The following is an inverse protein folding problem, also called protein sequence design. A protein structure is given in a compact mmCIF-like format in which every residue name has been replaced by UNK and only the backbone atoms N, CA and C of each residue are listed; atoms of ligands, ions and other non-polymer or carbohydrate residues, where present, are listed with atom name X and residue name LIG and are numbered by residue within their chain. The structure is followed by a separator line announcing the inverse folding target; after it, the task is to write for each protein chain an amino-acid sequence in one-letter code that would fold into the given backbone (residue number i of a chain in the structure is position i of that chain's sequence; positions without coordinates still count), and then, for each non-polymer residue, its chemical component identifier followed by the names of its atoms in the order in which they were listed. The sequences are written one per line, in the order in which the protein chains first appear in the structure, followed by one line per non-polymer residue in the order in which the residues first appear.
data_IF_881798598118
#
_entry.id   IF_881798598118
#
_cell.length_a   1.000
_cell.length_b   1.000
_cell.length_c   1.000
_cell.angle_alpha   90.00
_cell.angle_beta   90.00
_cell.angle_gamma   90.00
#
_symmetry.space_group_name_H-M   'P 1'
#
loop_
_entity.id
_entity.type
_entity.pdbx_description
1 polymer ?
#
# COMPACT_ATOMS: atom_id res chain seq x y z
N UNK A 1 68.48 17.25 34.82
CA UNK A 1 67.83 16.87 33.49
C UNK A 1 66.87 16.28 33.28
N UNK A 2 66.27 16.10 33.96
CA UNK A 2 64.73 15.57 34.08
C UNK A 2 63.44 16.03 33.57
N UNK A 3 63.46 17.74 34.32
CA UNK A 3 62.08 18.04 34.04
C UNK A 3 61.81 19.10 32.83
N UNK A 4 63.01 19.01 32.03
CA UNK A 4 62.63 19.26 30.58
C UNK A 4 62.27 18.29 30.07
N UNK A 5 62.39 16.99 30.04
CA UNK A 5 62.48 15.94 28.89
C UNK A 5 60.31 15.39 29.15
N UNK A 6 59.92 15.76 30.42
CA UNK A 6 58.43 15.35 30.61
C UNK A 6 57.79 16.82 30.26
N UNK A 7 58.21 17.75 30.00
CA UNK A 7 57.05 18.91 29.24
C UNK A 7 57.38 19.39 27.66
N UNK A 8 58.02 18.55 26.98
CA UNK A 8 58.06 18.33 25.55
C UNK A 8 57.27 16.90 25.37
N UNK A 9 57.14 16.30 26.35
CA UNK A 9 56.12 14.97 26.17
C UNK A 9 54.67 15.52 26.66
N UNK A 10 54.33 15.89 27.44
CA UNK A 10 53.39 16.47 27.79
C UNK A 10 52.46 17.45 26.37
N UNK A 11 53.30 18.44 25.66
CA UNK A 11 53.14 19.09 25.06
C UNK A 11 52.61 18.14 23.33
N UNK A 12 53.83 17.24 23.02
CA UNK A 12 52.95 16.60 22.40
C UNK A 12 52.15 15.65 21.99
N UNK A 13 51.72 15.09 23.03
CA UNK A 13 50.39 14.69 23.61
C UNK A 13 49.21 14.94 23.62
N UNK A 14 49.49 16.76 24.43
CA UNK A 14 48.10 17.61 23.70
C UNK A 14 47.69 17.95 22.69
N UNK A 15 48.46 18.37 21.73
CA UNK A 15 48.82 18.86 20.70
C UNK A 15 48.05 17.07 19.67
N UNK A 16 48.37 15.97 19.82
CA UNK A 16 47.52 15.14 19.52
C UNK A 16 46.43 14.62 20.24
N UNK A 17 45.92 14.98 20.74
CA UNK A 17 44.79 15.36 21.70
C UNK A 17 43.67 15.99 21.17
N UNK A 18 44.46 17.49 20.60
CA UNK A 18 43.46 18.44 19.95
C UNK A 18 43.61 18.12 18.87
N UNK A 19 44.51 17.96 18.40
CA UNK A 19 44.31 17.48 16.20
C UNK A 19 43.26 16.31 16.30
N UNK A 20 43.45 15.63 17.41
CA UNK A 20 42.97 14.03 17.32
C UNK A 20 40.98 14.78 17.42
N UNK A 21 40.50 15.42 18.83
CA UNK A 21 39.59 16.18 18.73
C UNK A 21 38.76 17.19 17.70
N UNK A 22 39.78 17.60 17.07
CA UNK A 22 39.66 18.85 15.48
C UNK A 22 38.90 17.78 14.53
N UNK A 23 39.93 16.51 14.30
CA UNK A 23 39.18 15.82 13.47
C UNK A 23 38.10 15.02 13.12
N UNK A 24 37.67 14.67 14.91
CA UNK A 24 36.41 14.03 15.19
C UNK A 24 35.33 14.89 15.14
N UNK A 25 35.81 16.62 15.50
CA UNK A 25 34.32 17.25 15.43
C UNK A 25 34.16 18.24 13.56
N UNK A 26 35.46 18.06 13.18
CA UNK A 26 35.51 18.48 11.78
C UNK A 26 34.51 16.73 10.95
N UNK A 27 34.93 16.23 11.33
CA UNK A 27 33.51 14.76 10.32
C UNK A 27 32.77 14.42 11.26
N UNK A 28 32.67 14.83 12.26
CA UNK A 28 31.07 15.02 12.94
C UNK A 28 30.46 16.62 12.12
N UNK A 29 31.16 17.75 11.75
CA UNK A 29 30.62 18.73 11.35
C UNK A 29 30.32 18.64 10.45
N UNK A 30 30.92 17.82 9.28
CA UNK A 30 30.85 17.22 7.77
C UNK A 30 29.64 16.42 7.66
N UNK A 31 29.59 15.14 9.20
CA UNK A 31 28.60 14.79 9.00
C UNK A 31 26.65 15.80 9.13
N UNK A 32 27.02 16.44 9.84
CA UNK A 32 25.87 17.53 10.09
C UNK A 32 25.65 18.07 9.01
N UNK A 33 26.82 18.67 8.31
CA UNK A 33 26.75 19.86 7.21
C UNK A 33 26.52 19.18 5.79
N UNK A 34 27.17 17.69 5.78
CA UNK A 34 26.73 17.10 4.43
C UNK A 34 25.49 16.09 4.78
N UNK A 35 24.57 16.20 5.62
CA UNK A 35 23.18 15.32 5.14
C UNK A 35 22.82 15.51 4.14
N UNK A 36 22.53 15.39 2.84
CA UNK A 36 21.96 15.67 2.02
C UNK A 36 21.03 15.63 2.01
N UNK A 37 20.47 16.35 1.52
CA UNK A 37 18.99 17.53 1.76
C UNK A 37 18.20 17.24 0.60
N UNK A 38 18.10 15.90 0.31
CA UNK A 38 17.35 14.97 -0.91
C UNK A 38 15.84 14.66 0.40
N UNK A 39 15.07 15.38 0.00
CA UNK A 39 13.65 15.28 0.32
C UNK A 39 12.81 16.25 1.94
N UNK A 40 13.65 17.44 2.10
CA UNK A 40 12.82 18.57 3.01
C UNK A 40 11.95 18.96 2.09
N UNK A 41 10.69 18.12 2.25
CA UNK A 41 9.58 18.69 1.83
C UNK A 41 9.27 20.25 2.10
N UNK A 42 9.59 21.22 1.25
CA UNK A 42 9.47 22.25 1.47
C UNK A 42 8.21 22.61 1.04
N UNK A 43 6.63 22.52 1.32
CA UNK A 43 4.99 22.49 1.27
C UNK A 43 5.15 23.78 0.70
N UNK A 44 5.92 24.64 -0.64
CA UNK A 44 5.24 25.91 -0.76
C UNK A 44 4.10 26.11 -1.34
N UNK A 45 3.07 25.60 -0.91
CA UNK A 45 1.36 26.18 -0.95
C UNK A 45 1.36 26.92 -2.24
N UNK A 46 1.26 26.74 -3.44
CA UNK A 46 1.19 27.56 -4.96
C UNK A 46 0.19 28.62 -4.59
N UNK A 47 -0.38 29.59 -5.41
CA UNK A 47 -1.76 30.23 -5.25
C UNK A 47 -2.77 29.33 -5.56
N UNK A 48 -4.00 29.15 -4.94
CA UNK A 48 -4.50 28.55 -4.90
C UNK A 48 -5.96 29.16 -5.89
N UNK A 49 -5.98 28.58 -7.50
CA UNK A 49 -7.10 29.66 -8.11
C UNK A 49 -8.06 29.09 -8.47
N UNK A 50 -9.40 29.57 -7.43
CA UNK A 50 -10.98 29.14 -7.33
C UNK A 50 -11.56 28.77 -8.39
N UNK A 51 -11.14 27.87 -9.42
CA UNK A 51 -11.88 27.21 -10.34
C UNK A 51 -12.56 26.25 -9.72
N UNK A 52 -14.33 26.42 -9.56
CA UNK A 52 -15.30 25.28 -9.03
C UNK A 52 -15.18 24.31 -9.74
N UNK A 53 -14.25 23.45 -9.63
CA UNK A 53 -14.04 22.26 -10.73
C UNK A 53 -15.24 21.22 -10.38
N UNK A 54 -15.83 20.32 -10.65
CA UNK A 54 -17.04 19.28 -10.13
C UNK A 54 -16.58 18.25 -9.23
N UNK A 55 -16.25 17.83 -8.86
CA UNK A 55 -16.06 16.97 -7.26
C UNK A 55 -15.76 15.72 -8.11
N UNK A 56 -14.61 15.57 -7.81
CA UNK A 56 -14.46 14.11 -9.10
C UNK A 56 -14.57 12.50 -8.20
N UNK A 57 -15.26 12.80 -7.05
CA UNK A 57 -16.01 11.16 -6.35
C UNK A 57 -16.41 10.05 -6.66
N UNK A 58 -17.29 10.99 -8.05
CA UNK A 58 -18.25 9.91 -8.91
C UNK A 58 -17.32 8.87 -9.61
N UNK A 59 -15.82 9.63 -10.04
CA UNK A 59 -14.88 8.51 -11.00
C UNK A 59 -14.74 7.24 -10.04
N UNK A 60 -14.73 7.10 -8.88
CA UNK A 60 -15.05 5.91 -8.30
C UNK A 60 -15.94 4.59 -8.82
N UNK A 61 -17.31 4.83 -9.28
CA UNK A 61 -18.44 4.10 -9.99
C UNK A 61 -17.49 3.90 -11.72
N UNK A 62 -16.34 4.55 -11.88
CA UNK A 62 -15.97 4.06 -13.44
C UNK A 62 -15.35 2.82 -13.54
N UNK A 63 -15.01 1.89 -14.59
CA UNK A 63 -14.11 0.95 -14.54
C UNK A 63 -13.08 0.75 -14.16
N UNK A 64 -12.25 1.85 -13.85
CA UNK A 64 -11.36 1.92 -12.95
C UNK A 64 -10.85 2.30 -11.32
N UNK A 65 -12.31 2.81 -10.93
CA UNK A 65 -12.43 2.57 -9.80
C UNK A 65 -11.59 4.07 -9.27
N UNK A 66 -12.02 5.04 -9.93
CA UNK A 66 -11.48 6.11 -9.65
C UNK A 66 -9.84 6.32 -9.85
N UNK A 67 -9.11 5.27 -10.25
CA UNK A 67 -7.62 5.21 -10.63
C UNK A 67 -7.57 5.86 -12.02
N UNK A 68 -6.13 5.56 -12.47
CA UNK A 68 -6.11 6.06 -13.91
C UNK A 68 -6.04 4.44 -14.73
N UNK A 69 -5.30 3.57 -13.69
CA UNK A 69 -5.21 1.94 -14.02
C UNK A 69 -5.31 0.93 -13.55
N UNK A 70 -6.26 -0.01 -13.12
CA UNK A 70 -5.98 -1.37 -12.28
C UNK A 70 -4.74 -2.13 -12.97
N UNK A 71 -4.18 -2.86 -12.43
CA UNK A 71 -2.90 -3.66 -12.78
C UNK A 71 -3.26 -4.94 -11.82
N UNK A 72 -3.57 -6.28 -12.26
CA UNK A 72 -3.02 -7.61 -12.05
C UNK A 72 -1.77 -8.40 -11.61
N UNK A 73 -1.29 -8.59 -10.66
CA UNK A 73 0.32 -8.98 -10.84
C UNK A 73 -0.27 -10.85 -10.85
N UNK A 74 0.23 -11.91 -12.26
CA UNK A 74 -0.34 -12.92 -12.01
C UNK A 74 0.70 -13.81 -12.96
N UNK A 75 1.21 -14.83 -12.48
CA UNK A 75 1.96 -15.85 -13.10
C UNK A 75 0.91 -16.09 -14.16
N UNK A 76 2.05 -16.15 -15.00
CA UNK A 76 1.26 -16.43 -16.60
C UNK A 76 1.04 -18.30 -16.66
N UNK A 77 1.52 -19.05 -15.53
CA UNK A 77 1.34 -20.17 -15.44
C UNK A 77 0.23 -20.43 -14.72
N UNK A 78 -0.67 -19.49 -14.18
CA UNK A 78 -1.41 -19.72 -12.98
C UNK A 78 -2.99 -18.87 -14.04
N UNK A 79 -2.78 -19.74 -15.03
CA UNK A 79 -4.42 -19.12 -16.15
C UNK A 79 -5.94 -19.43 -15.23
N UNK A 80 -5.95 -20.43 -14.09
CA UNK A 80 -6.80 -20.75 -13.42
C UNK A 80 -7.30 -19.45 -12.37
N UNK A 81 -6.49 -18.64 -11.92
CA UNK A 81 -6.66 -17.22 -11.04
C UNK A 81 -6.75 -16.61 -12.49
N UNK A 82 -6.21 -15.91 -13.38
CA UNK A 82 -6.39 -15.20 -14.45
C UNK A 82 -7.54 -15.25 -15.12
N UNK A 83 -8.31 -16.36 -15.32
CA UNK A 83 -9.68 -16.25 -15.92
C UNK A 83 -10.49 -16.32 -15.03
N UNK A 84 -10.47 -16.61 -13.51
CA UNK A 84 -11.28 -16.52 -12.10
C UNK A 84 -11.25 -15.08 -12.26
N UNK A 85 -10.27 -13.64 -12.13
CA UNK A 85 -10.33 -12.63 -12.06
C UNK A 85 -10.76 -11.74 -13.01
N UNK A 86 -10.60 -12.19 -14.67
CA UNK A 86 -11.41 -11.50 -15.75
C UNK A 86 -13.04 -11.64 -15.13
N UNK A 87 -13.43 -13.28 -14.49
CA UNK A 87 -14.68 -13.37 -14.74
C UNK A 87 -15.47 -12.25 -13.74
N UNK A 88 -14.92 -11.95 -12.14
CA UNK A 88 -14.87 -11.12 -10.99
C UNK A 88 -15.20 -9.80 -11.79
N UNK A 89 -14.18 -9.19 -12.62
CA UNK A 89 -13.74 -8.14 -13.08
C UNK A 89 -14.91 -8.04 -13.86
N UNK A 90 -15.48 -8.67 -15.08
CA UNK A 90 -16.26 -8.47 -15.66
C UNK A 90 -18.09 -8.50 -15.17
N UNK A 91 -18.24 -9.20 -14.48
CA UNK A 91 -19.91 -8.95 -13.77
C UNK A 91 -19.48 -7.96 -12.39
N UNK A 92 -18.19 -7.16 -12.39
CA UNK A 92 -17.95 -5.62 -11.86
C UNK A 92 -17.96 -4.87 -12.19
N UNK A 93 -17.82 -4.84 -13.50
CA UNK A 93 -17.78 -3.62 -14.37
C UNK A 93 -16.09 -2.96 -14.22
N UNK A 94 -15.10 -3.93 -13.80
CA UNK A 94 -13.98 -3.19 -13.51
C UNK A 94 -12.85 -3.53 -14.85
N UNK A 95 -11.92 -2.85 -15.34
CA UNK A 95 -11.44 -2.83 -16.44
C UNK A 95 -10.09 -2.92 -15.53
N UNK A 96 -9.32 -4.39 -16.11
CA UNK A 96 -7.78 -5.00 -15.64
C UNK A 96 -7.04 -4.57 -16.32
N UNK A 97 -5.83 -4.14 -16.35
CA UNK A 97 -4.14 -4.11 -17.26
C UNK A 97 -3.59 -5.53 -16.73
N UNK A 98 -2.86 -6.29 -17.24
CA UNK A 98 -2.11 -7.26 -16.79
C UNK A 98 -0.93 -7.26 -16.57
N UNK A 99 0.10 -7.34 -15.45
CA UNK A 99 1.61 -7.52 -15.65
C UNK A 99 2.11 -9.08 -15.05
N UNK A 100 2.36 -9.76 -16.11
CA UNK A 100 3.13 -10.90 -15.83
C UNK A 100 4.04 -11.02 -14.83
N UNK A 101 3.50 -11.83 -13.79
CA UNK A 101 4.74 -12.35 -12.65
C UNK A 101 6.15 -12.90 -13.21
N UNK A 102 6.55 -13.04 -13.23
CA UNK A 102 7.90 -13.78 -12.74
C UNK A 102 8.39 -14.74 -11.59
N UNK A 103 8.82 -16.48 -12.23
CA UNK A 103 9.12 -17.26 -11.06
C UNK A 103 10.27 -16.61 -10.61
N UNK A 104 11.02 -16.73 -9.20
CA UNK A 104 12.03 -16.22 -9.13
C UNK A 104 12.87 -16.97 -8.86
N UNK A 105 12.93 -18.09 -9.23
CA UNK A 105 14.62 -19.09 -9.95
C UNK A 105 14.56 -18.82 -10.71
N UNK A 106 13.74 -17.93 -12.00
CA UNK A 106 14.12 -16.77 -13.42
C UNK A 106 14.95 -16.10 -13.04
N UNK A 107 14.98 -15.11 -11.79
CA UNK A 107 15.60 -14.09 -11.84
C UNK A 107 17.21 -14.60 -11.24
N UNK A 108 17.90 -13.94 -12.28
CA UNK A 108 19.66 -14.27 -11.61
C UNK A 108 19.87 -12.93 -10.30
N UNK A 109 20.79 -13.71 -10.04
CA UNK A 109 21.21 -12.77 -8.02
C UNK A 109 21.71 -11.55 -9.00
N UNK A 110 22.56 -11.32 -10.05
CA UNK A 110 23.44 -10.24 -10.24
C UNK A 110 21.72 -9.07 -10.76
N UNK A 111 20.73 -9.31 -10.24
CA UNK A 111 19.41 -8.51 -10.99
C UNK A 111 18.81 -7.92 -10.00
N UNK A 112 19.26 -8.69 -8.81
CA UNK A 112 18.71 -8.49 -7.17
C UNK A 112 19.56 -7.07 -6.96
N UNK A 113 19.01 -6.05 -6.36
CA UNK A 113 19.30 -5.13 -5.39
C UNK A 113 20.05 -5.71 -4.06
N UNK A 114 21.72 -5.36 -3.62
CA UNK A 114 22.19 -6.35 -2.73
C UNK A 114 21.13 -5.88 -0.92
N UNK A 115 21.34 -6.44 -0.25
CA UNK A 115 22.23 -7.50 0.06
C UNK A 115 21.55 -8.99 -0.82
N UNK A 116 20.38 -8.84 -0.90
CA UNK A 116 19.10 -9.98 -1.86
C UNK A 116 20.47 -10.53 -2.83
N UNK A 117 20.35 -12.48 -2.37
CA UNK A 117 20.65 -13.13 -3.26
C UNK A 117 19.80 -14.20 -3.02
N UNK A 118 19.91 -15.62 -3.72
CA UNK A 118 18.63 -16.32 -3.63
C UNK A 118 19.78 -17.76 -2.39
N UNK A 119 20.88 -17.16 -2.14
CA UNK A 119 21.31 -17.76 -0.63
C UNK A 119 20.04 -17.25 0.28
N UNK A 120 19.69 -15.73 0.80
CA UNK A 120 19.08 -15.06 1.87
C UNK A 120 17.76 -15.23 1.28
N UNK A 121 17.09 -14.81 0.21
CA UNK A 121 16.18 -14.98 -0.37
C UNK A 121 15.14 -16.09 -0.64
N UNK A 122 14.09 -16.50 -0.60
CA UNK A 122 13.58 -17.75 -1.24
C UNK A 122 13.66 -17.19 -2.50
N UNK A 123 13.03 -18.27 -3.83
CA UNK A 123 12.72 -17.36 -4.67
C UNK A 123 11.41 -16.89 -5.02
N UNK A 124 10.46 -17.92 -4.18
CA UNK A 124 9.01 -16.92 -4.14
C UNK A 124 9.14 -15.55 -3.95
N UNK A 125 10.10 -15.63 -2.34
CA UNK A 125 9.81 -13.69 -2.09
C UNK A 125 10.92 -12.38 -3.18
N UNK A 126 11.41 -13.55 -3.89
CA UNK A 126 12.32 -13.16 -5.07
C UNK A 126 10.86 -12.73 -6.44
N UNK A 127 10.45 -13.55 -6.95
CA UNK A 127 9.08 -13.56 -7.96
C UNK A 127 7.81 -12.34 -7.61
N UNK A 128 7.55 -12.48 -6.49
CA UNK A 128 6.66 -11.41 -5.65
C UNK A 128 7.03 -9.90 -5.69
N UNK A 129 8.36 -10.14 -5.30
CA UNK A 129 9.47 -8.65 -5.22
C UNK A 129 9.33 -8.00 -7.07
N UNK A 130 9.79 -8.95 -7.61
CA UNK A 130 9.88 -8.89 -9.00
C UNK A 130 9.21 -8.14 -9.90
N UNK A 131 8.05 -9.43 -9.61
CA UNK A 131 5.97 -8.73 -10.43
C UNK A 131 5.60 -7.45 -9.52
N UNK A 132 6.08 -7.38 -8.73
CA UNK A 132 5.22 -5.80 -8.35
C UNK A 132 6.36 -4.74 -8.73
N UNK A 133 7.46 -4.90 -8.65
CA UNK A 133 8.04 -4.19 -9.13
C UNK A 133 8.12 -3.91 -10.78
N UNK A 134 7.85 -4.86 -11.75
CA UNK A 134 7.45 -4.58 -12.99
C UNK A 134 6.06 -3.75 -13.16
N UNK A 135 4.84 -3.87 -12.16
CA UNK A 135 4.03 -3.43 -12.42
C UNK A 135 3.99 -1.35 -12.09
N UNK A 136 5.30 -1.59 -11.06
CA UNK A 136 5.71 0.21 -10.44
C UNK A 136 6.51 0.98 -11.90
N UNK A 137 7.36 0.06 -12.54
CA UNK A 137 8.90 0.23 -12.95
C UNK A 137 8.68 0.10 -14.97
N UNK A 138 8.00 -0.97 -15.20
CA UNK A 138 8.41 -1.40 -16.73
C UNK A 138 8.52 -3.36 -16.80
N UNK A 139 7.55 -3.64 -17.55
CA UNK A 139 8.97 -4.70 -18.78
C UNK A 139 7.12 -5.33 -19.41
N UNK A 140 6.87 -4.86 -20.84
CA UNK A 140 6.51 -6.10 -21.29
C UNK A 140 7.35 -7.71 -22.35
N UNK A 141 7.15 -8.27 -22.24
CA UNK A 141 8.43 -9.14 -22.79
C UNK A 141 8.28 -8.89 -24.32
N UNK A 142 9.79 -8.69 -24.71
CA UNK A 142 9.88 -8.37 -26.31
C UNK A 142 8.65 -9.05 -27.10
N UNK A 143 7.89 -8.09 -28.29
CA UNK A 143 6.57 -8.30 -29.06
C UNK A 143 7.12 -9.75 -29.88
N UNK A 144 6.27 -10.69 -29.83
CA UNK A 144 6.63 -11.82 -30.88
C UNK A 144 7.13 -10.99 -32.26
N UNK A 145 7.89 -11.76 -32.81
CA UNK A 145 8.23 -11.26 -34.58
C UNK A 145 6.64 -10.73 -35.39
N UNK A 146 6.99 -9.50 -35.99
CA UNK A 146 6.04 -9.65 -36.49
C UNK A 146 4.76 -10.35 -37.04
N UNK A 147 4.00 -10.36 -37.36
CA UNK A 147 3.23 -10.65 -38.31
C UNK A 147 3.67 -10.85 -39.82
N UNK A 148 3.28 -11.81 -40.51
CA UNK A 148 3.41 -11.63 -41.81
C UNK A 148 2.11 -10.98 -42.32
N UNK A 149 2.74 -9.71 -43.43
CA UNK A 149 2.61 -8.57 -43.85
C UNK A 149 0.70 -8.03 -44.04
N UNK A 150 0.01 -9.31 -43.27
CA UNK A 150 -1.63 -9.13 -43.80
C UNK A 150 -2.03 -9.13 -42.32
N UNK A 151 -1.56 -8.97 -41.24
CA UNK A 151 -2.38 -8.78 -40.03
C UNK A 151 -2.43 -7.71 -39.62
N UNK A 152 -3.77 -6.76 -38.93
CA UNK A 152 -3.61 -6.13 -38.45
C UNK A 152 -2.88 -5.89 -37.18
N UNK A 153 -2.46 -4.41 -36.52
CA UNK A 153 -1.20 -4.24 -35.78
C UNK A 153 -1.62 -4.70 -34.45
N UNK A 154 -1.63 -5.86 -33.53
CA UNK A 154 -2.27 -5.39 -32.49
C UNK A 154 -1.70 -4.62 -31.25
N UNK A 155 -2.21 -3.46 -31.04
CA UNK A 155 -1.83 -2.48 -30.20
C UNK A 155 -1.17 -3.26 -28.67
N UNK A 156 0.01 -3.32 -28.53
CA UNK A 156 0.44 -4.05 -27.12
C UNK A 156 0.28 -2.76 -26.23
N UNK A 157 -0.89 -2.31 -25.32
CA UNK A 157 -0.63 -1.45 -24.18
C UNK A 157 0.15 -1.64 -23.40
N UNK A 158 1.92 -0.75 -23.58
CA UNK A 158 2.71 -0.99 -22.72
C UNK A 158 1.87 -0.52 -21.13
N UNK A 159 2.36 -1.54 -19.84
CA UNK A 159 1.85 -1.28 -18.76
C UNK A 159 2.36 -1.29 -18.03
N UNK A 160 2.94 0.00 -17.57
CA UNK A 160 4.00 0.50 -16.01
C UNK A 160 3.66 1.86 -15.68
N UNK A 161 3.63 1.88 -14.57
CA UNK A 161 3.06 3.69 -13.61
C UNK A 161 4.35 4.72 -14.31
N UNK A 162 5.32 4.17 -13.75
CA UNK A 162 6.41 5.37 -14.64
C UNK A 162 6.74 5.76 -15.86
N UNK A 163 6.86 4.70 -16.51
CA UNK A 163 7.13 5.32 -17.95
C UNK A 163 6.08 5.81 -18.84
N UNK A 164 4.78 5.45 -18.69
CA UNK A 164 2.97 5.98 -19.15
C UNK A 164 3.20 6.79 -17.94
N UNK A 165 3.55 7.47 -17.22
CA UNK A 165 3.28 8.67 -16.31
C UNK A 165 1.71 8.31 -16.13
N UNK A 166 1.51 7.35 -15.94
CA UNK A 166 0.18 6.83 -14.75
C UNK A 166 -0.19 8.14 -13.68
N UNK A 167 -1.04 8.91 -13.28
CA UNK A 167 -0.85 8.97 -12.14
C UNK A 167 -1.17 8.63 -10.90
N UNK A 168 -2.42 7.61 -10.81
CA UNK A 168 -2.23 7.20 -10.00
C UNK A 168 -2.91 5.19 -10.51
N UNK A 169 -2.02 4.31 -9.98
CA UNK A 169 -2.64 2.87 -10.06
C UNK A 169 -3.01 2.47 -9.07
N UNK A 170 -4.20 1.23 -9.16
CA UNK A 170 -4.17 0.21 -7.97
C UNK A 170 -3.96 -1.46 -8.61
N UNK A 171 -2.52 -1.61 -7.80
CA UNK A 171 -2.47 -3.25 -7.62
C UNK A 171 -2.91 -4.21 -6.73
N UNK A 172 -3.06 -5.18 -8.04
CA UNK A 172 -4.14 -6.32 -7.83
C UNK A 172 -2.84 -7.88 -7.30
N UNK A 173 -2.97 -8.53 -6.27
CA UNK A 173 -2.60 -9.55 -6.02
C UNK A 173 -3.70 -10.81 -7.22
N UNK A 174 -3.34 -11.74 -7.55
CA UNK A 174 -4.29 -13.18 -8.64
C UNK A 174 -5.34 -13.42 -8.08
N UNK A 175 -4.88 -13.39 -6.69
CA UNK A 175 -5.94 -14.25 -5.53
C UNK A 175 -7.33 -13.22 -4.48
N UNK A 176 -6.86 -12.02 -5.24
CA UNK A 176 -7.98 -10.83 -4.51
C UNK A 176 -9.38 -11.37 -5.06
N UNK A 177 -10.38 -11.19 -3.87
CA UNK A 177 -11.73 -11.08 -3.67
C UNK A 177 -12.27 -9.97 -3.10
N UNK A 178 -13.75 -9.57 -4.01
CA UNK A 178 -14.44 -8.51 -3.07
C UNK A 178 -15.82 -8.73 -3.05
N UNK A 179 -16.34 -7.62 -1.65
CA UNK A 179 -17.67 -7.66 -2.23
C UNK A 179 -18.63 -6.76 -3.60
N UNK A 180 -19.14 -7.77 -3.84
CA UNK A 180 -19.90 -7.19 -5.31
C UNK A 180 -20.41 -5.60 -5.19
N UNK A 181 -20.41 -5.12 -4.14
CA UNK A 181 -20.99 -3.87 -3.39
C UNK A 181 -19.48 -2.75 -3.35
N UNK A 182 -18.22 -3.13 -4.18
CA UNK A 182 -17.34 -2.45 -4.10
C UNK A 182 -17.14 -0.87 -4.43
N UNK A 183 -17.80 -1.35 -5.23
CA UNK A 183 -17.40 0.31 -6.04
C UNK A 183 -18.55 1.38 -4.69
N UNK A 184 -19.55 0.98 -3.93
CA UNK A 184 -19.70 1.77 -3.05
C UNK A 184 -18.85 1.99 -1.87
N UNK A 185 -18.40 0.39 -1.40
CA UNK A 185 -17.73 0.76 -0.76
C UNK A 185 -16.14 1.40 -0.49
N UNK A 186 -15.75 1.55 -1.45
CA UNK A 186 -14.55 2.65 -2.25
C UNK A 186 -15.17 3.76 -2.23
N UNK A 187 -15.89 4.37 -2.43
CA UNK A 187 -17.04 5.50 -2.64
C UNK A 187 -16.52 6.07 -0.94
N UNK A 188 -16.81 5.10 -0.04
CA UNK A 188 -16.84 5.36 1.28
C UNK A 188 -15.42 5.39 1.59
N UNK A 189 -14.60 5.00 1.03
CA UNK A 189 -13.30 4.91 1.62
C UNK A 189 -12.38 6.30 0.78
N UNK A 190 -12.96 6.73 -0.10
CA UNK A 190 -12.61 7.52 -0.99
C UNK A 190 -12.85 9.10 -0.29
N UNK A 191 -14.00 9.17 0.42
CA UNK A 191 -14.43 10.55 1.17
C UNK A 191 -13.18 10.43 2.49
N UNK A 192 -13.59 9.03 3.38
CA UNK A 192 -12.78 9.20 4.25
C UNK A 192 -11.28 9.32 4.45
N UNK A 193 -10.87 8.84 3.00
CA UNK A 193 -9.37 9.45 3.16
C UNK A 193 -9.15 10.27 2.52
N UNK A 194 -10.04 11.44 1.99
CA UNK A 194 -10.18 12.72 1.85
C UNK A 194 -9.98 13.41 3.18
N UNK A 195 -11.11 12.88 4.04
CA UNK A 195 -10.84 13.33 5.52
C UNK A 195 -9.79 13.58 5.84
N UNK A 196 -9.13 12.45 5.91
CA UNK A 196 -7.42 12.01 6.67
C UNK A 196 -6.87 13.24 6.11
N UNK A 197 -6.96 12.90 5.32
CA UNK A 197 -5.52 14.12 4.19
C UNK A 197 -5.70 15.17 3.52
N UNK A 198 -7.26 15.38 3.15
CA UNK A 198 -6.87 16.66 2.38
C UNK A 198 -7.32 18.04 3.17
N UNK A 199 -6.16 19.00 2.87
CA UNK A 199 -7.02 20.46 3.39
C UNK A 199 -8.94 20.51 4.07
N UNK A 200 -9.31 21.05 4.65
CA UNK A 200 -10.37 21.63 5.06
C UNK A 200 -10.75 22.74 4.42
N UNK A 201 -12.28 23.28 3.58
CA UNK A 201 -12.27 24.08 2.78
C UNK A 201 -12.49 25.32 3.97
N UNK A 202 -12.45 26.50 2.94
CA UNK A 202 -13.22 27.63 3.89
C UNK A 202 -12.08 28.16 5.02
N UNK A 203 -10.74 27.62 5.53
CA UNK A 203 -10.02 28.33 6.06
C UNK A 203 -8.64 29.35 5.50
N UNK A 204 -8.55 30.44 6.23
CA UNK A 204 -7.57 31.20 5.74
C UNK A 204 -6.18 30.96 5.97
N UNK A 205 -5.85 29.23 6.49
CA UNK A 205 -4.97 28.63 6.89
C UNK A 205 -5.17 27.00 6.11
N UNK A 206 -4.42 26.05 6.00
CA UNK A 206 -4.42 24.37 5.19
C UNK A 206 -4.57 23.81 6.92
N UNK A 207 -5.88 24.09 7.47
CA UNK A 207 -6.06 23.00 8.35
C UNK A 207 -6.76 21.77 7.98
N UNK A 208 -6.59 20.54 8.93
CA UNK A 208 -6.54 19.11 7.95
C UNK A 208 -7.45 18.87 9.77
N UNK A 209 -8.75 17.51 8.93
CA UNK A 209 -9.99 17.04 10.03
C UNK A 209 -9.10 16.44 11.26
N UNK A 210 -8.13 16.10 11.03
CA UNK A 210 -6.94 15.29 11.83
C UNK A 210 -5.78 16.14 11.82
N UNK A 211 -5.86 17.01 13.41
CA UNK A 211 -4.60 17.54 14.24
C UNK A 211 -3.56 16.78 13.74
N UNK A 212 -3.13 15.44 14.20
CA UNK A 212 -1.93 14.76 14.36
C UNK A 212 -1.34 14.75 12.72
N UNK A 213 -2.17 15.14 11.18
CA UNK A 213 -1.80 15.03 9.93
C UNK A 213 -0.47 15.52 9.53
N UNK A 214 -0.36 16.45 9.86
CA UNK A 214 1.27 17.76 9.68
C UNK A 214 2.21 17.12 10.50
N UNK A 215 1.90 16.82 11.42
CA UNK A 215 2.84 16.83 13.00
C UNK A 215 2.51 15.93 14.24
N UNK A 216 2.42 14.59 13.71
CA UNK A 216 1.91 13.45 15.19
C UNK A 216 2.94 13.62 16.21
N UNK A 217 3.53 13.98 15.76
CA UNK A 217 4.98 14.15 17.55
C UNK A 217 4.63 15.32 18.69
N UNK A 218 3.75 16.33 17.79
CA UNK A 218 3.40 17.84 18.50
C UNK A 218 2.24 17.57 18.78
N UNK A 219 1.34 16.90 18.29
CA UNK A 219 0.14 17.25 18.27
C UNK A 219 -0.46 16.57 19.49
N UNK A 220 -1.45 17.20 20.25
CA UNK A 220 -1.87 16.57 21.69
C UNK A 220 -2.70 15.00 21.04
N UNK A 221 -2.16 13.68 21.61
CA UNK A 221 -2.54 12.60 21.41
C UNK A 221 -3.91 12.11 21.57
N UNK A 222 -5.08 13.25 21.55
CA UNK A 222 -6.25 12.73 21.63
C UNK A 222 -6.77 12.15 20.10
N UNK A 223 -6.95 10.99 20.30
CA UNK A 223 -7.65 10.27 19.14
C UNK A 223 -8.66 11.30 18.88
N UNK A 224 -9.07 11.42 17.71
CA UNK A 224 -10.28 12.19 17.21
C UNK A 224 -11.27 11.42 16.13
N UNK A 225 -12.20 11.26 16.50
CA UNK A 225 -13.14 10.66 15.42
C UNK A 225 -13.67 11.55 14.34
N UNK A 226 -13.11 11.17 13.23
CA UNK A 226 -13.56 12.10 12.19
C UNK A 226 -14.60 11.74 11.47
N UNK A 227 -15.65 13.11 10.96
CA UNK A 227 -16.39 12.61 10.42
C UNK A 227 -16.10 12.41 8.86
N UNK A 228 -16.81 11.41 8.03
CA UNK A 228 -16.41 11.11 6.79
C UNK A 228 -16.78 12.14 5.61
N UNK A 229 -17.91 12.45 6.43
CA UNK A 229 -18.49 14.07 4.99
C UNK A 229 -18.10 15.24 5.50
N UNK A 230 -16.75 15.41 5.93
CA UNK A 230 -16.07 16.72 6.11
C UNK A 230 -15.88 17.41 5.02
N UNK A 231 -16.42 18.96 5.04
CA UNK A 231 -15.77 19.57 4.09
C UNK A 231 -14.17 19.45 3.45
N UNK A 232 -14.08 19.27 3.02
CA UNK A 232 -12.73 19.31 2.09
C UNK A 232 -12.43 19.86 0.61
N UNK A 233 -11.17 20.66 0.83
CA UNK A 233 -11.07 21.38 -0.66
C UNK A 233 -10.95 20.08 -1.91
N UNK A 234 -12.00 20.43 -2.51
CA UNK A 234 -12.44 19.12 -3.55
C UNK A 234 -10.76 18.81 -4.48
N UNK A 235 -10.31 17.60 -4.31
CA UNK A 235 -9.04 17.10 -5.35
C UNK A 235 -9.16 17.14 -6.13
N UNK A 236 -7.80 17.41 -7.06
CA UNK A 236 -7.86 17.23 -8.57
C UNK A 236 -7.69 15.96 -9.27
N UNK A 237 -6.63 15.59 -8.44
CA UNK A 237 -5.98 14.21 -9.43
C UNK A 237 -6.87 13.05 -9.31
N UNK A 238 -6.97 12.77 -8.01
CA UNK A 238 -7.95 11.56 -7.70
C UNK A 238 -8.94 11.73 -7.06
N UNK A 239 -9.74 10.47 -6.64
CA UNK A 239 -11.08 10.68 -5.97
C UNK A 239 -10.89 10.52 -4.42
N UNK A 240 -9.56 9.70 -4.25
CA UNK A 240 -9.35 9.60 -3.24
C UNK A 240 -8.37 10.80 -2.27
N UNK A 241 -8.22 12.16 -2.78
CA UNK A 241 -7.40 12.90 -2.26
C UNK A 241 -5.79 13.06 -2.74
N UNK A 242 -5.59 14.17 -3.16
CA UNK A 242 -4.22 14.22 -3.68
C UNK A 242 -2.69 14.27 -2.78
N UNK A 243 -2.99 14.11 -1.06
CA UNK A 243 -2.55 14.08 -0.99
C UNK A 243 -1.73 12.78 -0.03
N UNK A 244 -2.51 11.26 -0.66
CA UNK A 244 -1.85 10.20 -0.18
C UNK A 244 -0.84 9.78 -1.07
N UNK A 245 0.19 9.23 -0.51
CA UNK A 245 0.77 8.22 -1.56
C UNK A 245 0.81 6.96 -1.83
N UNK A 246 0.40 6.22 -0.48
CA UNK A 246 -0.15 4.56 -0.72
C UNK A 246 -1.79 4.60 -0.12
N UNK A 247 -2.31 3.85 -0.39
CA UNK A 247 -3.77 3.40 -0.52
C UNK A 247 -3.64 1.89 0.20
N UNK A 248 -3.93 1.05 0.78
CA UNK A 248 -3.83 0.05 1.14
C UNK A 248 -5.06 -0.70 1.57
N UNK A 249 -6.37 -0.98 0.70
CA UNK A 249 -7.39 -1.67 1.15
C UNK A 249 -7.53 -3.14 0.62
N UNK A 250 -6.51 -3.40 0.93
CA UNK A 250 -6.16 -5.03 0.84
C UNK A 250 -5.03 -5.51 0.86
N UNK A 251 -5.55 -5.95 2.73
CA UNK A 251 -4.21 -6.29 3.87
C UNK A 251 -4.62 -7.57 4.61
N UNK A 252 -3.67 -8.41 4.99
CA UNK A 252 -3.45 -9.70 6.20
C UNK A 252 -4.22 -8.98 7.42
N UNK A 253 -3.36 -7.49 7.55
CA UNK A 253 -3.27 -7.45 8.93
C UNK A 253 -2.80 -5.75 9.03
N UNK A 254 -3.17 -5.27 9.81
CA UNK A 254 -3.08 -3.71 10.39
C UNK A 254 -3.00 -3.10 11.31
N UNK A 255 -2.62 -2.04 12.27
CA UNK A 255 -2.63 -1.69 13.41
C UNK A 255 -3.52 -0.35 13.49
N UNK A 256 -4.34 0.25 14.43
CA UNK A 256 -4.20 1.85 14.61
C UNK A 256 -2.72 2.22 14.72
N UNK A 257 -2.37 3.09 14.55
CA UNK A 257 -1.07 4.29 15.19
C UNK A 257 -0.91 3.92 16.52
N UNK A 258 -0.40 3.45 16.81
CA UNK A 258 0.20 3.56 18.77
C UNK A 258 1.77 3.34 18.82
N UNK A 259 2.27 4.75 19.60
CA UNK A 259 3.53 4.29 20.23
C UNK A 259 3.80 2.97 21.24
N UNK A 260 2.72 2.75 21.67
CA UNK A 260 2.70 1.83 22.66
C UNK A 260 3.02 0.11 21.93
N UNK A 261 2.40 0.01 20.91
CA UNK A 261 2.73 -0.99 20.18
C UNK A 261 3.97 -1.22 19.30
N UNK A 262 4.47 -0.25 18.93
CA UNK A 262 5.19 0.59 17.95
C UNK A 262 6.13 1.70 18.52
N UNK A 263 7.31 1.97 18.03
CA UNK A 263 7.80 3.32 18.28
C UNK A 263 7.54 4.59 17.35
N UNK A 264 7.50 3.85 16.11
CA UNK A 264 7.16 4.76 15.10
C UNK A 264 5.48 5.21 15.23
N UNK A 265 4.45 4.65 15.72
CA UNK A 265 3.52 5.10 16.03
C UNK A 265 3.29 6.27 16.52
N UNK A 266 4.49 7.31 17.21
CA UNK A 266 4.51 8.49 17.61
C UNK A 266 4.64 9.66 15.88
N UNK A 267 5.44 9.10 14.86
CA UNK A 267 5.47 9.81 13.42
C UNK A 267 4.64 9.89 12.42
N UNK A 268 3.29 8.34 12.83
CA UNK A 268 2.07 8.68 11.69
C UNK A 268 1.27 9.13 12.74
N UNK A 269 -0.04 9.77 11.59
CA UNK A 269 -0.93 10.73 12.29
C UNK A 269 -2.01 9.60 12.70
N UNK A 270 -3.16 10.43 13.64
CA UNK A 270 -3.31 9.06 14.36
C UNK A 270 -5.52 9.70 14.04
N UNK A 271 -5.37 9.98 13.31
CA UNK A 271 -6.87 10.20 13.01
C UNK A 271 -7.91 9.00 12.41
N UNK A 272 -9.02 9.19 12.63
CA UNK A 272 -9.43 7.88 12.70
C UNK A 272 -11.11 8.05 11.88
N UNK A 273 -10.98 7.85 10.25
CA UNK A 273 -12.73 7.79 10.50
C UNK A 273 -13.47 6.82 10.65
N UNK A 274 -14.66 7.08 11.28
CA UNK A 274 -15.66 5.86 11.68
C UNK A 274 -17.19 5.45 11.13
N UNK A 275 -17.09 4.96 10.32
CA UNK A 275 -18.61 4.52 9.98
C UNK A 275 -19.42 3.60 10.50
N UNK A 276 -20.12 4.18 11.19
CA UNK A 276 -20.61 2.44 12.16
C UNK A 276 -22.20 2.39 10.91
N UNK A 277 -22.91 0.74 11.24
CA UNK A 277 -23.96 0.18 10.70
C UNK A 277 -23.71 0.30 8.78
N UNK A 278 -22.23 -0.08 8.90
CA UNK A 278 -21.82 -0.86 7.56
C UNK A 278 -22.33 -2.11 6.90
N UNK A 279 -23.43 -2.27 5.77
CA UNK A 279 -24.21 -3.38 5.82
C UNK A 279 -23.29 -4.64 5.28
N UNK A 280 -22.18 -4.07 4.56
CA UNK A 280 -20.85 -4.96 3.96
C UNK A 280 -19.79 -5.21 5.25
N UNK A 281 -19.81 -4.91 6.08
CA UNK A 281 -19.19 -5.34 7.13
C UNK A 281 -19.86 -6.83 8.46
N UNK A 282 -19.41 -7.73 8.61
CA UNK A 282 -19.50 -8.77 9.01
C UNK A 282 -19.93 -8.29 10.37
N UNK A 283 -20.99 -9.39 11.57
CA UNK A 283 -20.48 -9.07 12.99
C UNK A 283 -19.48 -9.43 13.70
N UNK A 284 -18.50 -8.87 15.29
CA UNK A 284 -17.69 -8.68 15.16
C UNK A 284 -17.63 -10.54 15.33
N UNK A 285 -17.88 -11.20 15.58
CA UNK A 285 -17.89 -12.91 15.36
C UNK A 285 -17.10 -13.48 14.63
N UNK A 286 -17.28 -12.61 13.53
CA UNK A 286 -16.77 -13.13 12.09
C UNK A 286 -15.81 -12.70 11.82
N UNK A 287 -15.38 -11.76 12.43
CA UNK A 287 -13.51 -10.59 12.12
C UNK A 287 -12.62 -11.08 12.48
N UNK A 288 -11.94 -11.39 11.26
CA UNK A 288 -10.69 -12.42 11.87
C UNK A 288 -9.62 -11.15 11.82
N UNK A 289 -8.80 -10.24 12.77
CA UNK A 289 -8.02 -9.33 12.83
C UNK A 289 -6.55 -9.44 13.45
N UNK A 290 -6.07 -8.61 13.18
CA UNK A 290 -4.11 -8.66 13.47
C UNK A 290 -4.43 -8.90 15.02
N UNK A 291 -2.79 -9.81 15.44
CA UNK A 291 -2.83 -9.38 16.78
C UNK A 291 -2.13 -7.83 17.10
N UNK A 292 -3.04 -6.91 17.97
CA UNK A 292 -2.77 -6.05 18.82
C UNK A 292 -4.27 -4.99 18.24
N UNK A 293 -5.14 -5.36 17.62
CA UNK A 293 -6.14 -5.23 17.31
C UNK A 293 -7.61 -5.47 18.02
N UNK A 294 -7.39 -5.06 19.36
CA UNK A 294 -8.31 -6.34 20.53
C UNK A 294 -9.49 -4.78 20.64
N UNK A 295 -8.79 -3.89 20.76
CA UNK A 295 -9.84 -2.35 20.50
C UNK A 295 -10.89 -2.76 19.48
N UNK A 296 -10.54 -3.41 18.05
CA UNK A 296 -11.91 -3.70 17.23
C UNK A 296 -12.81 -4.25 18.16
N UNK A 297 -12.68 -5.17 18.64
CA UNK A 297 -13.67 -6.45 19.79
C UNK A 297 -14.52 -5.29 20.63
N UNK A 298 -13.97 -4.16 21.25
CA UNK A 298 -14.25 -3.86 22.67
C UNK A 298 -14.75 -2.80 22.58
N UNK A 299 -14.41 -1.96 21.58
CA UNK A 299 -14.51 -0.37 21.61
C UNK A 299 -15.93 -0.14 20.53
N UNK A 300 -15.91 -0.81 19.33
CA UNK A 300 -16.41 -0.76 18.14
C UNK A 300 -17.31 -1.30 17.98
N UNK A 301 -18.69 -0.96 17.64
CA UNK A 301 -20.01 -1.62 17.54
C UNK A 301 -19.94 -2.50 16.09
N UNK A 302 -20.71 -4.00 16.25
CA UNK A 302 -20.76 -4.82 14.84
C UNK A 302 -21.38 -3.54 14.16
N UNK A 303 -20.82 -3.90 12.57
CA UNK A 303 -21.03 -3.62 11.35
C UNK A 303 -20.60 -1.93 11.60
N UNK A 304 -19.05 -2.07 11.93
CA UNK A 304 -18.62 -0.94 12.33
C UNK A 304 -16.96 -1.09 11.17
N UNK A 305 -17.02 -0.01 10.33
CA UNK A 305 -15.82 0.26 9.17
C UNK A 305 -14.79 1.41 9.88
N UNK A 306 -13.61 1.23 10.28
CA UNK A 306 -12.75 2.34 10.41
C UNK A 306 -11.10 2.36 9.68
N UNK A 307 -11.37 3.68 8.75
CA UNK A 307 -10.42 4.13 8.42
C UNK A 307 -9.30 4.96 8.92
N UNK A 308 -8.14 4.54 8.38
CA UNK A 308 -6.87 5.29 9.42
C UNK A 308 -5.31 5.19 8.79
N UNK A 309 -4.68 5.90 9.51
CA UNK A 309 -3.38 5.86 8.70
C UNK A 309 -2.81 4.18 8.73
N UNK A 310 -2.24 3.78 7.76
CA UNK A 310 -1.24 2.86 8.29
C UNK A 310 -0.19 2.68 9.17
N UNK A 311 0.24 2.05 9.93
CA UNK A 311 1.09 1.27 10.82
C UNK A 311 0.61 -0.45 11.06
N UNK A 312 1.84 -0.98 10.90
CA UNK A 312 2.13 -2.62 10.87
C UNK A 312 1.08 -3.09 9.30
N UNK A 313 1.18 -3.03 8.29
CA UNK A 313 0.38 -3.04 7.41
C UNK A 313 0.91 -4.59 7.26
N UNK A 314 0.11 -5.81 6.53
CA UNK A 314 0.86 -6.92 6.20
C UNK A 314 0.10 -7.20 4.94
N UNK A 315 0.83 -8.15 4.35
CA UNK A 315 0.27 -8.18 2.50
C UNK A 315 0.07 -7.53 1.74
N UNK A 316 0.29 -7.58 0.15
CA UNK A 316 0.26 -6.09 -0.44
C UNK A 316 -1.03 -6.92 -1.46
N UNK A 317 -2.24 -7.43 -0.83
CA UNK A 317 -3.27 -8.09 -2.04
C UNK A 317 -3.56 -7.36 -2.86
N UNK A 318 -4.21 -6.06 -2.16
CA UNK A 318 -4.54 -4.48 -3.11
C UNK A 318 -4.02 -3.51 -2.76
N UNK A 319 -3.46 -2.81 -3.43
CA UNK A 319 -2.97 -1.35 -2.61
C UNK A 319 -2.79 -0.68 -4.35
N UNK A 320 -2.84 0.77 -3.86
CA UNK A 320 -2.79 2.14 -4.47
C UNK A 320 -1.62 2.66 -4.37
N UNK A 321 -1.39 3.56 -5.74
CA UNK A 321 -0.26 4.21 -5.52
C UNK A 321 0.14 5.12 -6.64
N UNK A 322 0.39 6.18 -6.00
CA UNK A 322 0.57 7.57 -7.07
C UNK A 322 1.87 7.36 -7.30
N UNK A 323 2.00 7.87 -8.86
CA UNK A 323 2.60 8.36 -9.59
C UNK A 323 4.70 8.56 -8.87
N UNK A 324 4.53 9.60 -8.01
CA UNK A 324 5.57 9.91 -7.58
C UNK A 324 5.74 9.02 -6.37
N UNK A 325 5.18 8.35 -5.39
CA UNK A 325 5.82 7.20 -4.28
C UNK A 325 5.94 6.41 -5.23
N UNK A 326 5.56 5.65 -6.68
CA UNK A 326 5.98 4.57 -7.31
C UNK A 326 7.62 4.63 -7.72
N UNK A 327 7.48 5.96 -8.15
CA UNK A 327 9.22 6.33 -8.92
C UNK A 327 10.18 6.14 -7.41
N UNK A 328 9.20 6.52 -6.54
CA UNK A 328 10.06 6.69 -5.02
C UNK A 328 10.52 4.61 -4.61
N UNK A 329 9.07 3.75 -5.15
CA UNK A 329 9.14 2.92 -3.93
C UNK A 329 10.17 1.60 -5.31
N UNK A 330 9.84 1.88 -6.63
CA UNK A 330 11.52 1.62 -7.35
C UNK A 330 12.57 2.39 -6.80
N UNK A 331 13.20 3.11 -6.57
CA UNK A 331 14.23 3.47 -6.17
C UNK A 331 14.72 2.69 -4.74
N UNK A 332 13.33 2.94 -3.90
CA UNK A 332 13.65 2.00 -2.62
C UNK A 332 13.99 0.72 -2.84
N UNK A 333 13.21 0.10 -3.84
CA UNK A 333 13.02 -1.54 -3.57
C UNK A 333 14.48 -2.49 -5.06
N UNK A 334 13.94 -1.58 -6.06
CA UNK A 334 14.69 -1.69 -7.30
C UNK A 334 16.33 -1.31 -7.59
N UNK A 335 16.86 0.15 -6.65
CA UNK A 335 17.80 0.42 -6.71
C UNK A 335 18.65 0.28 -5.17
N UNK A 336 17.88 0.77 -4.23
CA UNK A 336 18.61 1.16 -3.00
C UNK A 336 18.95 -0.31 -2.51
N UNK A 337 17.68 -1.30 -2.20
CA UNK A 337 18.02 -2.70 -1.42
C UNK A 337 16.49 -3.18 -1.55
N UNK A 338 17.11 -4.66 -1.46
CA UNK A 338 15.85 -5.60 -1.33
C UNK A 338 16.21 -6.27 -0.25
N UNK A 339 15.94 -6.17 1.10
CA UNK A 339 16.21 -7.21 2.36
C UNK A 339 14.99 -7.00 3.31
N UNK A 340 13.53 -7.53 2.91
CA UNK A 340 12.79 -7.98 3.23
C UNK A 340 11.87 -8.58 2.22
N UNK A 341 10.69 -9.72 2.47
CA UNK A 341 9.66 -9.72 1.44
C UNK A 341 8.70 -8.15 0.84
N UNK A 342 8.43 -8.08 -0.20
CA UNK A 342 7.70 -6.76 -1.09
C UNK A 342 6.78 -6.02 0.49
N UNK A 343 6.12 -6.77 0.47
CA UNK A 343 4.85 -6.26 1.69
C UNK A 343 5.36 -5.98 2.64
N UNK A 344 6.56 -6.51 3.69
CA UNK A 344 7.01 -5.69 4.15
C UNK A 344 7.99 -4.55 4.21
N UNK A 345 8.53 -4.19 2.94
CA UNK A 345 9.18 -3.73 2.30
C UNK A 345 8.43 -2.41 1.92
N UNK A 346 6.88 -2.55 1.91
CA UNK A 346 6.02 -1.79 1.17
C UNK A 346 5.81 -0.64 2.61
N UNK A 347 5.48 -1.59 3.62
CA UNK A 347 5.10 -1.44 5.05
C UNK A 347 6.08 -0.47 5.30
N UNK A 348 7.72 -0.87 5.25
CA UNK A 348 8.48 -0.08 6.08
C UNK A 348 8.53 1.23 5.07
N UNK A 349 8.67 1.09 3.99
CA UNK A 349 8.37 2.66 3.36
C UNK A 349 7.33 3.38 3.75
N UNK A 350 6.18 2.81 4.13
CA UNK A 350 5.21 3.53 4.65
C UNK A 350 5.29 3.99 6.14
N UNK A 351 6.35 3.13 7.00
CA UNK A 351 6.02 3.59 8.38
C UNK A 351 7.94 4.72 8.08
N UNK A 352 8.48 5.15 7.29
CA UNK A 352 9.52 5.70 7.10
C UNK A 352 10.80 4.90 7.84
N UNK A 353 11.18 3.75 8.41
CA UNK A 353 11.71 2.95 8.95
C UNK A 353 12.67 2.25 7.77
N UNK A 354 13.52 1.34 8.61
CA UNK A 354 14.84 0.61 8.21
C UNK A 354 15.66 1.57 6.93
N UNK A 355 15.73 3.08 7.13
CA UNK A 355 16.58 3.76 6.53
C UNK A 355 15.63 4.10 5.16
N UNK A 356 14.34 3.76 5.00
CA UNK A 356 13.60 4.52 4.34
C UNK A 356 12.72 5.99 4.21
N UNK A 357 12.85 6.70 3.42
CA UNK A 357 11.46 7.68 3.50
C UNK A 357 10.10 7.15 3.82
N UNK A 358 9.27 7.93 4.60
CA UNK A 358 7.83 8.06 5.10
C UNK A 358 7.13 7.74 3.67
N UNK A 359 6.29 7.56 3.35
CA UNK A 359 5.43 7.78 2.37
C UNK A 359 4.01 7.91 3.14
N UNK A 360 2.88 8.88 3.22
CA UNK A 360 1.53 8.43 3.22
C UNK A 360 0.37 7.25 3.07
N UNK A 361 0.68 7.10 3.84
CA UNK A 361 -0.05 5.25 3.84
C UNK A 361 -1.86 5.74 4.41
N UNK A 362 -2.94 5.32 3.87
CA UNK A 362 -4.25 5.32 4.42
C UNK A 362 -4.67 3.76 4.06
N UNK A 363 -5.26 3.20 4.87
CA UNK A 363 -5.79 2.16 4.75
C UNK A 363 -7.25 1.94 5.36
N UNK A 364 -7.82 0.99 5.54
CA UNK A 364 -9.22 0.56 5.98
C UNK A 364 -9.47 -1.01 7.04
N UNK A 365 -10.16 -0.75 8.02
CA UNK A 365 -10.26 -1.70 8.95
C UNK A 365 -12.32 -2.13 8.83
N UNK A 366 -12.33 -3.39 8.65
CA UNK A 366 -11.77 -4.38 8.26
C UNK A 366 -11.65 -4.24 6.69
N UNK A 367 -10.68 -5.04 5.74
CA UNK A 367 -10.33 -4.76 4.48
C UNK A 367 -11.46 -4.42 3.65
N UNK A 368 -11.14 -4.11 2.26
CA UNK A 368 -12.31 -3.96 1.49
C UNK A 368 -11.97 -5.68 0.27
N UNK A 369 -10.79 -5.67 0.30
CA UNK A 369 -10.28 -6.89 -0.55
C UNK A 369 -9.61 -7.98 0.09
N UNK A 370 -9.99 -9.48 0.33
CA UNK A 370 -9.42 -10.30 1.13
C UNK A 370 -9.13 -11.52 -0.09
N UNK A 371 -8.27 -12.45 0.48
CA UNK A 371 -8.19 -13.39 -0.38
C UNK A 371 -8.92 -14.73 -0.32
N UNK A 372 -9.08 -15.18 -1.41
CA UNK A 372 -10.30 -15.81 -2.06
C UNK A 372 -9.03 -17.31 -2.09
N UNK A 373 -9.53 -18.03 -1.18
CA UNK A 373 -9.35 -19.81 -1.38
C UNK A 373 -10.27 -20.46 -1.45
N UNK A 374 -10.00 -21.12 -2.77
CA UNK A 374 -10.78 -21.86 -3.58
C UNK A 374 -10.87 -23.25 -2.71
N UNK A 375 -12.11 -23.82 -3.26
CA UNK A 375 -12.24 -25.48 -2.55
C UNK A 375 -11.44 -26.58 -3.21
N UNK A 376 -10.94 -27.49 -2.53
CA UNK A 376 -10.16 -28.53 -3.08
C UNK A 376 -8.61 -28.50 -2.22
N UNK A 377 -7.24 -28.77 -3.45
CA UNK A 377 -6.00 -29.22 -3.07
C UNK A 377 -5.56 -27.65 -1.97
N UNK A 378 -4.70 -27.63 -1.04
CA UNK A 378 -3.98 -26.72 -0.52
C UNK A 378 -3.21 -26.29 -1.30
N UNK A 379 -2.42 -26.82 -2.11
CA UNK A 379 -1.71 -26.17 -3.29
C UNK A 379 -2.18 -24.94 -4.16
N UNK A 380 -3.60 -24.74 -3.90
CA UNK A 380 -4.24 -23.49 -5.04
C UNK A 380 -3.61 -22.22 -3.71
N UNK A 381 -3.66 -22.57 -2.66
CA UNK A 381 -4.07 -21.54 -1.69
C UNK A 381 -3.05 -20.39 -1.96
N UNK A 382 -1.52 -21.02 -2.51
CA UNK A 382 -0.41 -20.10 -2.36
C UNK A 382 0.79 -20.56 -3.16
N UNK A 383 1.45 -20.01 -3.91
CA UNK A 383 2.46 -20.32 -4.45
C UNK A 383 4.04 -19.80 -4.38
N UNK A 384 3.53 -18.83 -2.63
CA UNK A 384 4.76 -18.77 -1.72
C UNK A 384 5.21 -19.85 -0.66
N UNK A 385 3.97 -20.24 -0.17
CA UNK A 385 3.54 -20.90 0.94
C UNK A 385 3.91 -22.51 0.57
N UNK A 386 3.98 -23.46 1.50
CA UNK A 386 3.70 -25.00 1.77
C UNK A 386 2.51 -25.55 1.96
N UNK A 387 1.89 -26.03 1.26
CA UNK A 387 0.49 -26.57 1.63
C UNK A 387 0.17 -28.32 0.95
N UNK A 388 1.12 -28.96 1.48
CA UNK A 388 0.82 -29.95 0.97
C UNK A 388 0.30 -31.22 1.55
N UNK A 389 -1.29 -31.31 0.68
CA UNK A 389 -1.64 -32.35 1.37
C UNK A 389 -2.62 -31.70 2.47
N UNK A 390 -2.92 -30.51 2.13
CA UNK A 390 -4.09 -29.80 3.43
C UNK A 390 -5.24 -30.23 1.74
N UNK A 391 -6.33 -30.26 2.44
CA UNK A 391 -7.57 -30.32 2.09
C UNK A 391 -8.84 -29.37 2.25
N UNK A 392 -9.12 -28.11 1.17
CA UNK A 392 -10.36 -27.14 1.61
C UNK A 392 -11.49 -28.04 1.10
N UNK A 393 -12.19 -27.79 2.02
CA UNK A 393 -13.77 -28.70 2.00
C UNK A 393 -14.79 -27.65 0.72
N UNK A 394 -14.33 -26.53 1.95
CA UNK A 394 -15.12 -25.45 0.81
C UNK A 394 -14.33 -24.16 0.61
N UNK A 395 -14.88 -23.59 -0.09
CA UNK A 395 -14.71 -22.35 -1.10
C UNK A 395 -14.36 -21.30 0.10
N UNK A 396 -13.84 -20.10 0.56
CA UNK A 396 -14.48 -19.61 1.42
C UNK A 396 -13.09 -18.25 0.97
N UNK A 397 -13.76 -16.45 1.10
CA UNK A 397 -13.01 -14.94 1.45
C UNK A 397 -13.26 -14.29 2.66
N UNK A 398 -12.46 -14.45 3.25
CA UNK A 398 -12.77 -14.11 4.96
C UNK A 398 -13.28 -12.72 5.21
N UNK A 399 -14.29 -12.42 5.79
CA UNK A 399 -14.89 -11.15 6.23
C UNK A 399 -15.51 -10.60 5.04
N UNK A 400 -15.91 -11.19 4.03
CA UNK A 400 -16.66 -10.54 2.47
C UNK A 400 -18.00 -11.62 2.54
N UNK A 401 -19.02 -10.65 2.90
CA UNK A 401 -20.46 -10.84 2.81
C UNK A 401 -20.63 -11.57 1.79
N UNK A 402 -20.67 -10.43 0.91
CA UNK A 402 -21.00 -11.11 -0.51
C UNK A 402 -20.11 -11.23 -1.13
N UNK A 403 -18.96 -12.04 -1.36
CA UNK A 403 -17.87 -12.32 -2.06
C UNK A 403 -18.49 -12.44 -4.05
N UNK A 404 -17.66 -12.02 -4.47
CA UNK A 404 -17.75 -12.02 -6.29
C UNK A 404 -17.58 -13.64 -6.62
N UNK A 405 -16.31 -13.88 -5.83
CA UNK A 405 -16.29 -15.24 -6.15
C UNK A 405 -16.98 -16.15 -5.89
N UNK A 406 -17.41 -16.19 -4.68
CA UNK A 406 -18.35 -17.42 -4.07
C UNK A 406 -19.92 -16.86 -4.86
N UNK A 407 -20.33 -16.41 -5.34
CA UNK A 407 -21.79 -15.48 -6.02
C UNK A 407 -21.33 -15.77 -7.55
N UNK A 408 -20.29 -16.23 -7.81
CA UNK A 408 -19.83 -15.84 -9.29
C UNK A 408 -20.47 -16.72 -10.14
N UNK A 409 -21.38 -17.67 -9.97
CA UNK A 409 -22.36 -18.80 -10.25
C UNK A 409 -23.53 -18.15 -10.58
N UNK A 410 -23.86 -17.01 -9.59
CA UNK A 410 -25.76 -16.34 -9.67
C UNK A 410 -25.13 -14.78 -10.68
N UNK A 411 -23.89 -14.37 -10.57
CA UNK A 411 -23.52 -13.05 -10.92
C UNK A 411 -23.67 -13.59 -12.32
N UNK A 412 -23.04 -14.60 -13.41
CA UNK A 412 -23.29 -14.92 -14.18
C UNK A 412 -24.15 -15.18 -15.18
N UNK A 413 -25.46 -15.93 -14.19
CA UNK A 413 -27.04 -16.20 -14.53
C UNK A 413 -27.68 -15.26 -14.59
N UNK A 414 -27.05 -13.62 -13.98
CA UNK A 414 -27.96 -12.40 -13.93
C UNK A 414 -29.05 -12.32 -12.43
N UNK A 415 -28.87 -13.62 -11.66
CA UNK A 415 -29.35 -13.28 -10.60
C UNK A 415 -28.91 -12.54 -9.68
N UNK A 416 -29.99 -12.05 -8.86
CA UNK A 416 -29.68 -11.38 -7.13
C UNK A 416 -29.69 -11.92 -6.39
N UNK A 417 -29.90 -12.98 -5.70
CA UNK A 417 -30.46 -13.51 -4.55
C UNK A 417 -28.91 -14.33 -4.04
N UNK A 418 -28.37 -13.52 -3.92
CA UNK A 418 -26.55 -13.60 -3.65
C UNK A 418 -26.34 -14.46 -2.20
N UNK A 419 -26.10 -15.32 -2.49
CA UNK A 419 -25.23 -15.78 -1.12
C UNK A 419 -24.66 -14.76 0.12
N UNK A 420 -25.08 -14.85 0.89
CA UNK A 420 -24.72 -14.00 2.23
C UNK A 420 -23.31 -15.18 3.14
N UNK A 421 -22.42 -14.85 3.09
CA UNK A 421 -21.07 -15.86 3.81
C UNK A 421 -21.47 -15.11 4.99
N UNK A 422 -21.19 -14.43 5.41
CA UNK A 422 -21.52 -13.89 7.02
C UNK A 422 -22.77 -13.29 7.61
N UNK A 423 -23.98 -14.24 7.55
CA UNK A 423 -24.95 -13.78 7.84
C UNK A 423 -25.16 -12.90 9.61
N UNK A 424 -25.36 -12.04 9.61
CA UNK A 424 -25.97 -11.31 11.52
C UNK A 424 -26.67 -12.30 12.33
N UNK A 425 -26.71 -12.55 13.98
CA UNK A 425 -27.24 -13.48 14.65
C UNK A 425 -28.49 -13.11 14.65
N UNK A 426 -29.51 -13.96 14.52
CA UNK A 426 -30.64 -14.08 14.34
C UNK A 426 -31.36 -13.64 15.66
#
# INVERSE_FOLDING_TARGET
MLLFQQTKLLNKKLLLLVAAGSLVFFTALLFTLHRPGYWRNSRTAGPYTQQKDVDNLNDVFNSTLGFERIYVVNLPSRTDRRDAIVLLAAVTGIKLHWVDGIRGENVVDKALPPPATHQYFKAANIGSWRGHLDALSEYSPAPPPPPPSNCTTLIFEISSIVENNINTALIFEDDADWDIRIKSQLRDFALASRALVQPLSGGEHLAYADPTFLDPRNSPGTLKEIHINNDTIPPVNSPYGDNWDILWPGHCGVNFPDPALRDVGKDIPKGRVIQRNDPTVPEQKHLVLFPGNEEFKTVFPPHTRVFHHAMTPVCSLVYGVTQKSARRLLYEFGVKKFNAPYDLMLRDACEGIQGRVRNICVTVQPQLFNHHRPAGNGSHLSDIAVHKGEMIEQASTQMIRWSTSLNLPKLISGDTNYDEQYPDSN
#
